data_IF_090787992113
#
_entry.id   IF_090787992113
#
_cell.length_a   1.000
_cell.length_b   1.000
_cell.length_c   1.000
_cell.angle_alpha   90.00
_cell.angle_beta   90.00
_cell.angle_gamma   90.00
#
_symmetry.space_group_name_H-M   'P 1'
#
loop_
_entity.id
_entity.type
_entity.pdbx_description
1 polymer ?
#
# COMPACT_ATOMS: atom_id res chain seq x y z
N UNK A 1 8.90 -36.11 -8.85
CA UNK A 1 9.50 -34.69 -9.03
C UNK A 1 8.82 -33.80 -9.71
N UNK A 2 7.79 -33.23 -9.01
CA UNK A 2 6.96 -32.17 -9.42
C UNK A 2 7.70 -30.50 -9.59
N UNK A 3 7.69 -30.26 -10.63
CA UNK A 3 8.44 -28.85 -11.37
C UNK A 3 7.63 -27.86 -10.81
N UNK A 4 7.72 -27.26 -9.67
CA UNK A 4 7.15 -26.10 -9.20
C UNK A 4 7.95 -24.61 -9.68
N UNK A 5 7.76 -24.29 -11.02
CA UNK A 5 7.92 -23.04 -11.34
C UNK A 5 7.12 -22.53 -10.47
N UNK A 6 7.20 -21.79 -9.07
CA UNK A 6 6.83 -20.72 -7.96
C UNK A 6 7.68 -19.61 -8.33
N UNK A 7 7.61 -18.51 -9.37
CA UNK A 7 8.03 -17.66 -9.51
C UNK A 7 8.31 -16.79 -8.33
N UNK A 8 10.13 -16.42 -8.67
CA UNK A 8 10.21 -15.30 -7.76
C UNK A 8 10.12 -14.35 -7.99
N UNK A 9 8.08 -14.15 -7.47
CA UNK A 9 7.88 -13.04 -6.90
C UNK A 9 8.51 -12.59 -5.94
N UNK A 10 9.40 -11.76 -6.15
CA UNK A 10 10.21 -11.45 -5.10
C UNK A 10 8.82 -10.81 -4.12
N UNK A 11 8.84 -11.85 -3.33
CA UNK A 11 8.62 -11.28 -1.82
C UNK A 11 9.67 -9.86 -1.20
N UNK A 12 9.93 -9.00 -2.32
CA UNK A 12 10.73 -7.51 -2.14
C UNK A 12 10.17 -6.83 -1.86
N UNK A 13 10.43 -6.66 -0.25
CA UNK A 13 9.95 -5.63 0.36
C UNK A 13 8.60 -5.01 0.47
N UNK A 14 7.52 -5.51 1.10
CA UNK A 14 6.85 -5.14 1.63
C UNK A 14 7.37 -3.34 2.11
N UNK A 15 7.25 -2.50 0.80
CA UNK A 15 8.06 -1.34 1.43
C UNK A 15 7.19 -0.60 2.88
N UNK A 16 7.53 -1.22 3.85
CA UNK A 16 7.53 -0.58 4.75
C UNK A 16 7.32 0.85 5.51
N UNK A 17 7.93 1.82 4.80
CA UNK A 17 8.05 2.99 4.44
C UNK A 17 7.02 3.93 3.67
N UNK A 18 6.18 2.79 2.63
CA UNK A 18 5.12 3.20 1.86
C UNK A 18 4.01 3.00 2.40
N UNK A 19 4.11 2.13 3.89
CA UNK A 19 3.13 1.37 4.63
C UNK A 19 3.04 1.96 5.93
N UNK A 20 3.89 2.51 6.22
CA UNK A 20 4.35 3.83 7.38
C UNK A 20 3.51 4.98 7.29
N UNK A 21 3.92 5.33 6.18
CA UNK A 21 3.70 6.76 5.53
C UNK A 21 1.95 6.81 5.00
N UNK A 22 1.72 5.56 4.78
CA UNK A 22 -0.31 5.74 4.38
C UNK A 22 -1.01 5.24 5.86
N UNK A 23 -0.24 4.44 6.99
CA UNK A 23 -0.49 4.09 8.17
C UNK A 23 -0.97 5.61 9.02
N UNK A 24 0.27 6.58 8.85
CA UNK A 24 0.03 7.61 9.48
C UNK A 24 -1.20 8.75 8.26
N UNK A 25 -1.50 8.80 7.32
CA UNK A 25 -2.15 9.12 6.35
C UNK A 25 -4.06 8.77 6.66
N UNK A 26 -3.70 7.31 7.12
CA UNK A 26 -5.14 6.49 7.55
C UNK A 26 -5.53 7.10 9.15
N UNK A 27 -4.60 7.13 9.71
CA UNK A 27 -4.77 7.89 11.19
C UNK A 27 -5.26 9.64 10.74
N UNK A 28 -4.43 10.32 10.51
CA UNK A 28 -4.52 11.84 10.13
C UNK A 28 -6.16 11.66 9.46
N UNK A 29 -6.82 11.05 9.29
CA UNK A 29 -8.27 11.21 8.25
C UNK A 29 -9.24 10.95 9.72
N UNK A 30 -10.01 11.67 9.15
CA UNK A 30 -11.30 12.27 10.42
C UNK A 30 -12.17 10.82 9.91
N UNK A 31 -12.66 10.46 10.88
CA UNK A 31 -13.36 8.84 11.17
C UNK A 31 -14.74 8.53 10.93
N UNK A 32 -14.83 9.90 9.86
CA UNK A 32 -16.87 9.76 9.44
C UNK A 32 -16.83 9.13 7.86
N UNK A 33 -15.69 9.09 7.41
CA UNK A 33 -15.97 8.67 6.04
C UNK A 33 -14.61 8.08 5.26
N UNK A 34 -14.62 6.45 5.06
CA UNK A 34 -13.65 5.67 4.33
C UNK A 34 -12.59 6.68 3.73
N UNK A 35 -11.36 7.06 4.84
CA UNK A 35 -9.81 6.97 4.56
C UNK A 35 -9.34 7.45 3.59
N UNK A 36 -8.76 7.65 3.00
CA UNK A 36 -8.70 7.92 1.39
C UNK A 36 -7.37 8.58 1.18
N UNK A 37 -6.63 7.39 0.76
CA UNK A 37 -5.35 7.45 0.91
C UNK A 37 -4.71 7.94 -0.31
N UNK A 38 -4.17 9.05 -0.37
CA UNK A 38 -3.79 9.70 -1.76
C UNK A 38 -2.40 9.09 -2.28
N UNK A 39 -2.07 8.47 -3.46
CA UNK A 39 -1.12 7.90 -4.03
C UNK A 39 -0.28 9.34 -4.83
N UNK A 40 -0.31 10.44 -4.79
CA UNK A 40 0.08 11.61 -5.04
C UNK A 40 1.71 11.72 -3.32
N UNK A 41 0.68 11.96 -2.67
CA UNK A 41 1.11 12.16 -1.02
C UNK A 41 1.76 11.06 -0.90
N UNK A 42 1.37 9.66 -1.21
CA UNK A 42 2.77 8.53 -0.89
C UNK A 42 3.61 8.40 -1.55
N UNK A 43 3.99 8.81 -2.69
CA UNK A 43 4.67 9.18 -4.06
C UNK A 43 5.76 10.02 -3.35
N UNK A 44 5.71 11.11 -2.84
CA UNK A 44 6.22 12.63 -2.21
C UNK A 44 6.58 12.13 -1.21
N UNK A 45 6.03 11.69 -0.22
CA UNK A 45 6.59 10.79 1.24
C UNK A 45 7.74 9.85 0.91
N UNK A 46 7.64 9.00 0.16
CA UNK A 46 7.93 7.57 -0.03
C UNK A 46 9.08 8.04 -1.40
N UNK A 47 9.22 9.00 -1.91
CA UNK A 47 10.15 8.79 -3.39
C UNK A 47 9.58 7.83 -4.61
N UNK A 48 8.74 6.54 -3.80
CA UNK A 48 8.37 5.68 -4.73
C UNK A 48 7.48 6.14 -5.93
N UNK A 49 7.59 5.24 -7.10
CA UNK A 49 6.87 5.77 -7.90
C UNK A 49 5.50 5.39 -7.55
N UNK A 50 3.64 6.29 -8.45
CA UNK A 50 2.73 5.95 -7.62
C UNK A 50 2.43 4.91 -8.14
N UNK A 51 3.07 3.88 -9.17
CA UNK A 51 2.64 2.50 -9.42
C UNK A 51 3.05 1.53 -8.29
N UNK A 52 4.35 1.78 -7.60
CA UNK A 52 4.69 1.06 -6.59
C UNK A 52 3.72 1.22 -5.54
N UNK A 53 3.51 2.08 -4.85
CA UNK A 53 2.85 2.90 -3.93
C UNK A 53 1.05 1.91 -4.12
N UNK A 54 1.13 2.77 -5.31
CA UNK A 54 -0.10 1.76 -5.47
C UNK A 54 -0.40 -0.11 -5.10
N UNK A 55 0.47 -0.41 -5.63
CA UNK A 55 0.70 -2.01 -5.46
C UNK A 55 0.81 -2.51 -4.15
N UNK A 56 1.58 -1.47 -3.51
CA UNK A 56 1.67 -2.12 -1.74
C UNK A 56 0.61 -1.83 -0.85
N UNK A 57 -0.02 -0.61 -1.23
CA UNK A 57 -1.64 -0.55 -0.59
C UNK A 57 -2.37 -1.51 -0.95
N UNK A 58 -2.46 -1.99 -1.96
CA UNK A 58 -3.50 -2.99 -2.67
C UNK A 58 -3.05 -4.17 -1.63
N UNK A 59 -1.73 -4.82 -1.37
CA UNK A 59 -1.45 -6.22 -0.88
C UNK A 59 -1.72 -5.63 0.51
N UNK A 60 -1.44 -4.63 1.03
CA UNK A 60 -1.93 -4.42 2.53
C UNK A 60 -3.64 -4.60 2.90
N UNK A 61 -4.21 -3.94 1.47
CA UNK A 61 -6.02 -3.98 1.76
C UNK A 61 -6.10 -5.38 1.88
N UNK A 62 -5.68 -6.36 0.91
CA UNK A 62 -5.97 -7.48 1.00
C UNK A 62 -5.80 -8.47 2.22
N UNK A 63 -4.55 -7.98 2.78
CA UNK A 63 -3.97 -8.81 4.12
C UNK A 63 -5.10 -8.29 5.47
N UNK A 64 -6.30 -6.85 5.08
CA UNK A 64 -6.61 -6.27 6.32
C UNK A 64 -6.07 -5.39 6.83
N UNK A 65 -5.02 -4.71 6.67
CA UNK A 65 -4.46 -3.78 6.80
C UNK A 65 -5.29 -2.10 7.16
N UNK A 66 -5.57 -1.79 5.71
CA UNK A 66 -6.44 -0.64 5.92
C UNK A 66 -8.12 -1.23 5.52
N UNK A 67 -8.66 -1.43 6.42
CA UNK A 67 -10.12 -1.63 6.32
C UNK A 67 -11.00 -0.56 5.88
N UNK A 68 -11.63 -0.50 4.95
CA UNK A 68 -12.41 0.22 4.08
C UNK A 68 -11.50 1.79 3.43
N UNK A 69 -10.44 1.52 3.32
CA UNK A 69 -9.45 2.61 2.31
C UNK A 69 -10.03 2.45 0.98
N UNK A 70 -9.97 3.81 0.92
CA UNK A 70 -10.13 4.41 -0.66
C UNK A 70 -8.66 4.97 -1.31
N UNK A 71 -8.70 4.47 -2.54
CA UNK A 71 -7.22 5.13 -3.16
C UNK A 71 -7.45 6.30 -4.01
N UNK A 72 -7.26 7.26 -3.91
CA UNK A 72 -6.87 9.17 -4.60
C UNK A 72 -5.89 8.73 -5.41
N UNK A 73 -5.73 8.65 -7.15
CA UNK A 73 -4.96 9.22 -7.70
C UNK A 73 -4.31 10.27 -8.25
#
# INVERSE_FOLDING_TARGET
MLNLITQSLAVGSLNLDILEAAFELYLEAPQESHPVISLKTLSKRTGSSPLKCRNAIVEACKMGRFPNCSLST
#
